data_IF_046091987744
#
_entry.id   IF_046091987744
#
_cell.length_a   1.000
_cell.length_b   1.000
_cell.length_c   1.000
_cell.angle_alpha   90.00
_cell.angle_beta   90.00
_cell.angle_gamma   90.00
#
_symmetry.space_group_name_H-M   'P 1'
#
loop_
_entity.id
_entity.type
_entity.pdbx_description
1 polymer ?
#
# COMPACT_ATOMS: atom_id res chain seq x y z
N UNK A 1 -10.94 -34.61 6.19
CA UNK A 1 -11.00 -35.39 7.33
C UNK A 1 -10.38 -35.08 8.97
N UNK A 2 -10.17 -33.92 8.85
CA UNK A 2 -9.58 -33.48 10.34
C UNK A 2 -10.86 -33.03 11.26
N UNK A 3 -11.87 -32.16 10.56
CA UNK A 3 -12.86 -32.10 11.42
C UNK A 3 -13.87 -33.16 12.22
N UNK A 4 -13.85 -33.70 11.44
CA UNK A 4 -14.99 -35.09 12.10
C UNK A 4 -14.16 -35.95 13.05
N UNK A 5 -12.68 -35.69 13.28
CA UNK A 5 -12.21 -36.88 14.25
C UNK A 5 -12.54 -35.60 15.70
N UNK A 6 -12.58 -34.54 15.64
CA UNK A 6 -13.16 -33.51 16.66
C UNK A 6 -14.58 -34.12 17.49
N UNK A 7 -15.30 -34.35 17.08
CA UNK A 7 -16.53 -34.81 17.89
C UNK A 7 -16.36 -35.37 18.88
N UNK A 8 -15.96 -36.54 18.90
CA UNK A 8 -15.54 -38.08 19.70
C UNK A 8 -15.08 -37.46 20.80
N UNK A 9 -14.61 -35.93 21.27
CA UNK A 9 -14.20 -35.73 22.71
C UNK A 9 -14.99 -34.63 23.27
N UNK A 10 -16.25 -35.01 24.22
CA UNK A 10 -17.12 -34.20 24.31
C UNK A 10 -16.75 -33.70 26.25
N UNK A 11 -15.81 -32.25 25.62
CA UNK A 11 -15.24 -31.58 26.55
C UNK A 11 -14.96 -30.36 26.20
N UNK A 12 -15.27 -29.14 27.38
CA UNK A 12 -14.79 -27.76 26.91
C UNK A 12 -13.52 -27.64 26.73
N UNK A 13 -12.23 -28.26 27.22
CA UNK A 13 -11.13 -28.37 27.21
C UNK A 13 -10.60 -28.78 25.68
N UNK A 14 -11.30 -29.91 24.75
CA UNK A 14 -11.26 -30.47 23.58
C UNK A 14 -11.41 -28.96 22.37
N UNK A 15 -13.02 -28.35 22.90
CA UNK A 15 -13.00 -27.22 22.19
C UNK A 15 -12.24 -26.42 21.69
N UNK A 16 -11.34 -25.72 22.92
CA UNK A 16 -10.31 -24.81 22.71
C UNK A 16 -9.33 -25.22 22.16
N UNK A 17 -8.85 -26.03 22.31
CA UNK A 17 -7.26 -26.97 21.64
C UNK A 17 -8.02 -27.23 20.35
N UNK A 18 -8.71 -27.53 19.83
CA UNK A 18 -9.22 -27.53 18.28
C UNK A 18 -9.30 -26.53 18.00
N UNK A 19 -9.59 -24.97 18.04
CA UNK A 19 -9.51 -24.24 17.74
C UNK A 19 -8.54 -23.03 17.26
N UNK A 20 -7.84 -23.43 18.65
CA UNK A 20 -6.18 -22.86 18.01
C UNK A 20 -5.51 -23.63 17.19
N UNK A 21 -5.76 -25.23 17.22
CA UNK A 21 -5.47 -25.97 16.12
C UNK A 21 -5.48 -25.56 14.73
N UNK A 22 -6.80 -25.50 14.51
CA UNK A 22 -7.49 -25.06 13.28
C UNK A 22 -6.86 -23.65 12.76
N UNK A 23 -6.89 -22.50 13.82
CA UNK A 23 -6.02 -21.21 13.70
C UNK A 23 -4.72 -21.18 13.07
N UNK A 24 -4.24 -22.16 13.99
CA UNK A 24 -2.47 -22.12 13.54
C UNK A 24 -2.32 -22.56 12.27
N UNK A 25 -3.55 -23.58 11.80
CA UNK A 25 -3.19 -24.63 10.77
C UNK A 25 -3.97 -23.40 9.09
N UNK A 26 -4.80 -22.57 9.68
CA UNK A 26 -5.42 -21.91 8.83
C UNK A 26 -4.14 -20.80 8.34
N UNK A 27 -3.36 -19.91 9.58
CA UNK A 27 -2.76 -19.16 9.38
C UNK A 27 -1.22 -19.81 8.57
N UNK A 28 -0.79 -20.39 8.57
CA UNK A 28 0.10 -21.41 7.68
C UNK A 28 -0.42 -21.21 6.55
N UNK A 29 -1.29 -22.00 6.25
CA UNK A 29 -1.85 -22.39 4.92
C UNK A 29 -1.80 -21.19 4.04
N UNK A 30 -2.69 -19.99 4.80
CA UNK A 30 -2.80 -18.42 4.28
C UNK A 30 -1.09 -17.93 4.37
N UNK A 31 -0.61 -18.25 4.96
CA UNK A 31 0.92 -17.38 4.48
C UNK A 31 1.58 -18.34 3.49
N UNK A 32 1.57 -19.60 3.43
CA UNK A 32 2.56 -20.18 2.19
C UNK A 32 1.44 -19.64 1.04
N UNK A 33 0.57 -19.82 0.86
CA UNK A 33 -0.22 -19.95 -0.40
C UNK A 33 -0.29 -18.28 -1.57
N UNK A 34 -0.69 -17.58 -0.09
CA UNK A 34 -0.76 -16.11 -0.69
C UNK A 34 0.65 -15.40 -0.83
N UNK A 35 1.20 -15.45 0.12
CA UNK A 35 2.44 -14.50 0.55
C UNK A 35 3.85 -15.41 -0.78
N UNK A 36 3.96 -16.67 -1.04
CA UNK A 36 5.04 -17.15 -1.70
C UNK A 36 3.98 -17.39 -2.88
N UNK A 37 3.19 -18.09 -3.22
CA UNK A 37 2.40 -18.22 -4.56
C UNK A 37 1.62 -16.64 -5.19
N UNK A 38 0.86 -16.32 -4.52
CA UNK A 38 0.04 -14.79 -4.23
C UNK A 38 0.49 -13.54 -4.98
N UNK A 39 1.59 -13.48 -3.98
CA UNK A 39 2.76 -12.52 -4.32
C UNK A 39 3.78 -12.54 -5.60
N UNK A 40 4.35 -13.88 -5.95
CA UNK A 40 4.86 -13.72 -7.35
C UNK A 40 4.14 -13.56 -8.28
N UNK A 41 2.68 -13.86 -8.28
CA UNK A 41 1.55 -13.80 -9.53
C UNK A 41 1.21 -12.35 -9.63
N UNK A 42 0.79 -11.42 -8.08
CA UNK A 42 0.92 -10.15 -8.26
C UNK A 42 1.69 -9.03 -9.25
N UNK A 43 3.21 -9.65 -8.93
CA UNK A 43 4.24 -9.10 -9.01
C UNK A 43 4.62 -9.29 -10.62
N UNK A 44 3.60 -10.17 -11.01
CA UNK A 44 4.18 -10.32 -12.76
C UNK A 44 2.83 -9.78 -13.49
N UNK A 45 1.57 -9.58 -13.07
CA UNK A 45 0.27 -9.17 -13.30
C UNK A 45 1.19 -7.43 -13.15
N UNK A 46 1.59 -7.50 -12.12
CA UNK A 46 1.38 -5.60 -12.30
C UNK A 46 3.03 -5.22 -12.90
N UNK A 47 3.94 -6.07 -13.57
CA UNK A 47 5.02 -5.75 -14.73
C UNK A 47 3.91 -5.77 -16.05
N UNK A 48 2.78 -6.32 -16.23
CA UNK A 48 2.44 -6.43 -17.63
C UNK A 48 1.62 -5.23 -17.59
N UNK A 49 1.17 -4.71 -16.11
CA UNK A 49 -0.14 -3.09 -15.81
C UNK A 49 1.20 -1.86 -16.18
N UNK A 50 2.71 -2.08 -15.78
CA UNK A 50 3.37 -1.13 -15.99
C UNK A 50 4.16 -0.95 -17.14
N UNK A 51 4.24 -2.09 -18.01
CA UNK A 51 5.34 -2.29 -19.18
C UNK A 51 4.05 -1.96 -20.44
N UNK A 52 2.36 -2.62 -20.18
CA UNK A 52 1.66 -2.46 -21.64
C UNK A 52 0.63 -1.13 -21.06
N UNK A 53 0.65 -0.69 -19.73
CA UNK A 53 -0.48 0.52 -19.75
C UNK A 53 0.58 1.77 -19.42
N UNK A 54 1.67 1.78 -19.48
CA UNK A 54 2.32 3.04 -19.29
C UNK A 54 3.10 2.96 -21.27
N UNK A 55 3.29 1.98 -21.76
CA UNK A 55 3.82 2.00 -23.50
C UNK A 55 2.46 2.42 -23.86
N UNK A 56 1.05 2.10 -23.62
CA UNK A 56 -0.15 2.68 -24.35
C UNK A 56 -0.72 3.91 -23.91
N UNK A 57 -0.32 4.44 -23.34
CA UNK A 57 -1.62 5.49 -21.96
C UNK A 57 -0.84 6.58 -21.83
N UNK A 58 0.42 6.61 -21.41
CA UNK A 58 1.64 7.35 -20.43
C UNK A 58 2.30 7.84 -21.84
N UNK A 59 2.51 8.74 -22.96
CA UNK A 59 3.27 9.31 -23.60
C UNK A 59 4.10 10.45 -22.49
N UNK A 60 5.64 10.01 -21.89
CA UNK A 60 6.43 10.89 -21.10
C UNK A 60 6.47 12.09 -21.39
N UNK A 61 5.24 12.61 -21.10
CA UNK A 61 5.34 14.74 -21.79
C UNK A 61 4.13 14.92 -21.14
N UNK A 62 4.24 15.01 -19.97
CA UNK A 62 3.19 16.20 -18.53
C UNK A 62 4.26 16.71 -17.89
N UNK A 63 4.39 17.87 -18.10
CA UNK A 63 4.61 19.38 -17.15
C UNK A 63 3.92 18.62 -16.17
N UNK A 64 4.57 18.56 -15.02
CA UNK A 64 3.73 18.72 -13.74
C UNK A 64 3.36 19.85 -13.49
N UNK A 65 2.20 20.16 -13.24
CA UNK A 65 0.80 20.91 -12.74
C UNK A 65 1.58 21.86 -12.05
N UNK A 66 2.64 22.50 -11.79
CA UNK A 66 2.94 23.10 -10.45
C UNK A 66 1.74 24.17 -10.75
N UNK A 67 0.62 24.56 -9.25
CA UNK A 67 -0.09 25.15 -8.84
C UNK A 67 0.39 26.78 -8.92
N UNK A 68 0.10 27.92 -9.63
CA UNK A 68 0.75 29.27 -9.99
C UNK A 68 -0.17 29.61 -8.62
N UNK A 69 0.58 29.96 -7.36
CA UNK A 69 0.29 30.74 -6.11
C UNK A 69 0.26 32.17 -5.93
N UNK A 70 -0.98 33.13 -6.59
CA UNK A 70 -0.62 34.10 -6.58
C UNK A 70 -0.40 34.97 -5.02
N UNK A 71 -0.36 33.77 -3.48
CA UNK A 71 -0.12 34.30 -2.53
C UNK A 71 1.56 34.26 -2.46
N UNK A 72 2.19 33.45 -2.95
CA UNK A 72 3.07 33.19 -3.23
C UNK A 72 4.10 34.22 -4.10
N UNK A 73 3.20 34.72 -5.08
CA UNK A 73 3.82 35.63 -5.57
C UNK A 73 4.29 37.16 -5.06
N UNK A 74 3.07 37.59 -3.91
CA UNK A 74 2.53 38.30 -3.86
C UNK A 74 3.64 38.45 -2.04
N UNK A 75 4.15 37.67 -1.74
CA UNK A 75 5.08 37.37 -0.42
C UNK A 75 6.14 37.61 -0.90
N UNK A 76 6.62 36.71 -2.06
CA UNK A 76 8.11 37.30 -2.36
C UNK A 76 8.33 38.86 -2.60
N UNK A 77 7.37 39.02 -3.33
CA UNK A 77 7.57 40.88 -3.65
C UNK A 77 7.45 41.59 -2.36
N UNK A 78 6.82 41.57 -1.33
CA UNK A 78 6.25 42.33 -0.22
C UNK A 78 7.70 41.90 0.75
N UNK A 79 8.36 40.86 0.23
CA UNK A 79 9.52 40.54 1.07
C UNK A 79 10.75 41.13 0.89
N UNK A 80 10.92 41.09 -0.78
CA UNK A 80 11.71 42.03 -1.57
C UNK A 80 11.78 43.41 -1.22
N UNK A 81 10.62 43.92 -0.83
CA UNK A 81 10.39 45.11 -0.56
C UNK A 81 10.83 45.81 0.91
N UNK A 82 10.53 44.70 1.66
CA UNK A 82 11.05 44.52 3.07
C UNK A 82 12.15 45.00 3.36
N UNK A 83 13.08 44.01 2.24
CA UNK A 83 14.65 44.23 2.35
C UNK A 83 15.62 45.07 1.65
N UNK A 84 14.44 45.60 0.63
CA UNK A 84 14.83 46.91 0.22
C UNK A 84 15.32 47.76 1.19
N UNK A 85 14.00 47.87 1.94
CA UNK A 85 14.06 49.15 2.78
C UNK A 85 14.96 49.24 3.91
N UNK A 86 15.33 48.20 4.13
CA UNK A 86 16.19 47.72 5.26
C UNK A 86 17.55 48.11 4.67
N UNK A 87 18.02 48.29 3.77
CA UNK A 87 19.19 48.00 3.12
C UNK A 87 19.60 49.50 2.83
N UNK A 88 18.34 50.54 2.89
CA UNK A 88 18.86 51.54 2.61
C UNK A 88 18.42 52.85 3.68
N UNK A 89 18.70 52.00 5.22
CA UNK A 89 18.36 52.94 6.52
C UNK A 89 20.10 52.53 6.84
#
# INVERSE_FOLDING_TARGET
MVLAQSFTSSGLFGVLMMYFCFAFFAILTFAILIIMEGLSAFLHALRLHWVEFQSKFYEGGGHSFVPFSLVDCLRRARCEADVAIKNNV
#
